data_IF_714879105699
#
_entry.id   IF_714879105699
#
_cell.length_a   1.000
_cell.length_b   1.000
_cell.length_c   1.000
_cell.angle_alpha   90.00
_cell.angle_beta   90.00
_cell.angle_gamma   90.00
#
_symmetry.space_group_name_H-M   'P 1'
#
loop_
_entity.id
_entity.type
_entity.pdbx_description
1 polymer ?
#
# COMPACT_ATOMS: atom_id res chain seq x y z
N UNK A 1 -14.60 13.93 -0.12
CA UNK A 1 -14.64 12.37 -0.61
C UNK A 1 -13.01 11.96 -1.02
N UNK A 2 -12.44 10.92 -0.85
CA UNK A 2 -11.30 10.38 -1.43
C UNK A 2 -11.54 9.63 -2.82
N UNK A 3 -10.71 10.09 -3.64
CA UNK A 3 -10.78 8.96 -4.77
C UNK A 3 -10.00 8.10 -4.73
N UNK A 4 -10.73 6.77 -5.22
CA UNK A 4 -10.53 5.43 -5.65
C UNK A 4 -10.14 4.69 -6.65
N UNK A 5 -9.17 3.95 -7.13
CA UNK A 5 -9.45 3.24 -8.72
C UNK A 5 -10.37 2.51 -8.65
N UNK A 6 -11.26 2.23 -9.51
CA UNK A 6 -12.84 1.37 -10.05
C UNK A 6 -12.07 0.15 -9.78
N UNK A 7 -12.86 -0.98 -8.53
CA UNK A 7 -12.83 -1.72 -8.39
C UNK A 7 -13.78 -3.14 -8.32
N UNK A 8 -13.60 -4.41 -9.34
CA UNK A 8 -14.50 -5.02 -9.45
C UNK A 8 -14.12 -6.73 -8.91
N UNK A 9 -15.50 -7.39 -7.92
CA UNK A 9 -15.08 -8.26 -7.55
C UNK A 9 -15.03 -9.70 -8.13
N UNK A 10 -16.37 -9.41 -9.67
CA UNK A 10 -16.76 -10.38 -10.37
C UNK A 10 -16.33 -9.86 -12.11
N UNK A 11 -15.59 -10.79 -12.82
CA UNK A 11 -15.44 -10.92 -14.38
C UNK A 11 -16.24 -9.92 -15.26
N UNK A 12 -17.47 -10.35 -14.59
CA UNK A 12 -18.72 -9.95 -15.42
C UNK A 12 -19.39 -8.55 -15.20
N UNK A 13 -19.39 -8.05 -14.25
CA UNK A 13 -19.26 -6.65 -13.58
C UNK A 13 -18.48 -5.63 -14.35
N UNK A 14 -17.32 -5.96 -14.39
CA UNK A 14 -16.02 -5.25 -15.30
C UNK A 14 -15.97 -5.61 -16.37
N UNK A 15 -16.60 -6.55 -17.21
CA UNK A 15 -17.28 -6.60 -18.53
C UNK A 15 -17.99 -5.72 -19.04
N UNK A 16 -19.05 -5.95 -18.13
CA UNK A 16 -20.41 -4.60 -18.46
C UNK A 16 -19.95 -3.29 -18.28
N UNK A 17 -19.16 -2.74 -17.55
CA UNK A 17 -18.57 -1.85 -17.63
C UNK A 17 -17.51 -1.06 -18.58
N UNK A 18 -16.91 -1.99 -19.00
CA UNK A 18 -15.62 -2.25 -20.58
C UNK A 18 -16.83 -2.10 -22.10
N UNK A 19 -17.87 -2.84 -21.90
CA UNK A 19 -19.04 -2.36 -22.86
C UNK A 19 -19.69 -1.11 -22.82
N UNK A 20 -20.01 -0.56 -21.59
CA UNK A 20 -20.70 0.32 -21.63
C UNK A 20 -19.90 1.68 -21.67
N UNK A 21 -17.94 1.27 -21.53
CA UNK A 21 -17.09 2.70 -21.81
C UNK A 21 -16.49 3.25 -20.75
N UNK A 22 -17.16 2.49 -19.15
CA UNK A 22 -17.43 3.01 -17.95
C UNK A 22 -15.69 2.61 -17.59
N UNK A 23 -15.62 1.66 -17.70
CA UNK A 23 -14.34 1.27 -17.61
C UNK A 23 -13.38 1.33 -18.86
N UNK A 24 -11.75 1.47 -18.65
CA UNK A 24 -11.08 1.37 -19.56
C UNK A 24 -9.77 0.34 -19.96
N UNK A 25 -8.81 -0.07 -20.25
CA UNK A 25 -7.65 -0.62 -20.52
C UNK A 25 -6.61 0.18 -20.45
N UNK A 26 -5.14 -0.18 -19.85
CA UNK A 26 -5.02 -1.12 -18.98
C UNK A 26 -5.63 -1.35 -17.56
N UNK A 27 -6.18 -2.30 -17.54
CA UNK A 27 -6.35 -2.97 -16.09
C UNK A 27 -5.43 -4.12 -15.17
N UNK A 28 -5.41 -4.09 -13.76
CA UNK A 28 -5.00 -4.78 -12.74
C UNK A 28 -6.00 -5.66 -12.36
N UNK A 29 -4.82 -7.00 -12.48
CA UNK A 29 -5.89 -8.42 -12.18
C UNK A 29 -5.09 -8.97 -10.61
N UNK A 30 -5.67 -8.72 -9.66
CA UNK A 30 -5.18 -9.32 -8.89
C UNK A 30 -5.77 -10.12 -7.75
N UNK A 31 -5.21 -10.78 -6.37
CA UNK A 31 -5.85 -11.46 -5.65
C UNK A 31 -6.84 -10.47 -4.61
N UNK A 32 -7.70 -10.96 -4.61
CA UNK A 32 -8.26 -10.09 -3.06
C UNK A 32 -7.93 -10.25 -1.63
N UNK A 33 -7.26 -11.30 -1.13
CA UNK A 33 -6.48 -10.75 -0.27
C UNK A 33 -5.14 -11.33 -0.77
N UNK A 34 -4.00 -10.66 -0.78
CA UNK A 34 -2.81 -10.55 -1.66
C UNK A 34 -1.86 -9.53 -0.82
N UNK A 35 -0.54 -9.82 -1.09
CA UNK A 35 0.64 -9.59 -0.53
C UNK A 35 2.10 -9.58 -1.39
N UNK A 36 2.50 -8.48 -1.55
CA UNK A 36 4.37 -8.47 -2.44
C UNK A 36 3.63 -8.79 -3.36
N UNK A 37 2.86 -8.15 -4.45
CA UNK A 37 2.64 -8.08 -5.69
C UNK A 37 2.34 -9.63 -6.52
N UNK A 38 1.88 -10.64 -5.52
CA UNK A 38 2.29 -12.13 -6.03
C UNK A 38 0.87 -12.43 -6.90
N UNK A 39 0.73 -12.89 -7.64
CA UNK A 39 -0.55 -13.17 -8.47
C UNK A 39 -0.65 -11.92 -9.46
N UNK A 40 -0.27 -10.21 -9.09
CA UNK A 40 -1.03 -9.20 -9.80
C UNK A 40 -0.63 -9.14 -11.06
N UNK A 41 -1.28 -9.03 -12.29
CA UNK A 41 -1.05 -9.08 -13.66
C UNK A 41 -1.69 -8.18 -14.02
N UNK A 42 -1.22 -7.66 -15.71
CA UNK A 42 -1.88 -6.20 -16.04
C UNK A 42 -2.39 -6.48 -17.18
N UNK A 43 -3.84 -6.40 -17.80
CA UNK A 43 -4.24 -6.57 -19.45
C UNK A 43 -4.55 -5.50 -19.87
N UNK A 44 -4.29 -6.03 -20.93
CA UNK A 44 -3.98 -4.24 -21.98
C UNK A 44 -5.70 -4.83 -22.83
N UNK A 45 -6.05 -5.94 -22.99
CA UNK A 45 -7.35 -5.78 -23.69
C UNK A 45 -8.28 -6.80 -22.89
N UNK A 46 -9.48 -7.53 -23.37
CA UNK A 46 -10.63 -8.58 -23.29
C UNK A 46 -10.09 -9.97 -23.48
N UNK A 47 -9.41 -9.84 -24.26
CA UNK A 47 -8.51 -11.13 -24.60
C UNK A 47 -7.57 -11.93 -23.50
N UNK A 48 -6.44 -10.83 -23.23
CA UNK A 48 -5.71 -10.52 -21.95
C UNK A 48 -6.70 -10.81 -20.41
N UNK A 49 -7.44 -9.73 -20.01
CA UNK A 49 -8.36 -10.15 -19.13
C UNK A 49 -8.53 -11.41 -18.93
N UNK A 50 -9.75 -12.22 -19.66
CA UNK A 50 -9.66 -13.61 -19.85
C UNK A 50 -9.05 -14.63 -19.26
N UNK A 51 -7.94 -14.63 -19.81
CA UNK A 51 -6.99 -15.23 -19.33
C UNK A 51 -6.25 -15.34 -18.54
N UNK A 52 -5.62 -13.83 -17.87
CA UNK A 52 -5.19 -13.20 -16.82
C UNK A 52 -5.67 -14.02 -15.45
N UNK A 53 -7.57 -13.29 -15.66
CA UNK A 53 -8.12 -13.83 -14.49
C UNK A 53 -8.07 -15.19 -14.02
N UNK A 54 -8.42 -16.09 -14.83
CA UNK A 54 -8.07 -17.86 -15.02
C UNK A 54 -6.73 -17.79 -14.38
N UNK A 55 -5.90 -17.28 -14.76
CA UNK A 55 -4.55 -17.67 -14.34
C UNK A 55 -4.43 -17.22 -13.00
N UNK A 56 -5.15 -16.02 -12.53
CA UNK A 56 -4.91 -15.27 -11.10
C UNK A 56 -5.76 -16.25 -9.99
N UNK A 57 -6.87 -16.95 -10.42
CA UNK A 57 -7.64 -18.03 -9.44
C UNK A 57 -6.81 -19.27 -9.62
N UNK A 58 -6.07 -19.63 -10.95
CA UNK A 58 -5.26 -20.76 -10.51
C UNK A 58 -4.01 -20.92 -9.91
N UNK A 59 -3.56 -19.58 -9.93
CA UNK A 59 -1.97 -19.66 -9.06
C UNK A 59 -2.96 -18.68 -7.32
N UNK A 60 -3.42 -18.08 -7.20
CA UNK A 60 -3.87 -18.36 -5.62
C UNK A 60 -4.37 -19.27 -4.92
N UNK A 61 -5.02 -20.86 -5.56
CA UNK A 61 -5.65 -21.95 -5.14
C UNK A 61 -4.37 -23.02 -4.89
N UNK A 62 -2.88 -22.35 -6.12
CA UNK A 62 -1.91 -23.36 -6.21
C UNK A 62 -0.93 -22.51 -4.78
N UNK A 63 -0.66 -21.89 -4.41
CA UNK A 63 0.17 -20.87 -3.39
C UNK A 63 -0.34 -20.52 -1.82
N UNK A 64 0.21 -20.41 -0.75
CA UNK A 64 -0.78 -19.82 0.13
C UNK A 64 -2.09 -19.02 0.67
N UNK A 65 -2.09 -18.18 -0.61
CA UNK A 65 -2.45 -17.25 -0.56
C UNK A 65 -4.45 -17.87 -0.48
N UNK A 66 -4.09 -19.08 -0.97
CA UNK A 66 -5.61 -20.31 -1.08
C UNK A 66 -5.70 -19.77 0.33
N UNK A 67 -5.17 -19.84 1.34
CA UNK A 67 -5.42 -19.85 3.22
C UNK A 67 -6.57 -18.75 3.33
N UNK A 68 -6.58 -17.57 2.78
CA UNK A 68 -7.01 -16.17 3.33
C UNK A 68 -7.99 -16.27 1.80
N UNK A 69 -8.24 -16.75 0.74
CA UNK A 69 -9.06 -16.76 -0.25
C UNK A 69 -10.18 -18.14 0.07
N UNK A 70 -9.88 -18.67 0.76
CA UNK A 70 -10.78 -19.64 1.34
C UNK A 70 -12.07 -18.82 2.08
N UNK A 71 -12.16 -18.30 2.21
CA UNK A 71 -13.35 -17.66 2.63
C UNK A 71 -14.78 -17.09 1.64
N UNK A 72 -13.90 -16.70 0.38
CA UNK A 72 -15.08 -16.52 -0.75
C UNK A 72 -14.19 -16.63 -1.97
N UNK A 73 -13.88 -17.73 -2.46
CA UNK A 73 -13.11 -18.61 -3.58
C UNK A 73 -13.84 -18.25 -5.20
N UNK A 74 -15.01 -17.51 -4.94
CA UNK A 74 -16.09 -17.04 -6.07
C UNK A 74 -15.70 -15.48 -6.15
N UNK A 75 -15.01 -14.69 -5.47
CA UNK A 75 -14.37 -13.78 -5.55
C UNK A 75 -13.31 -13.44 -4.75
N UNK A 76 -12.22 -14.04 -5.44
CA UNK A 76 -10.69 -14.03 -4.48
C UNK A 76 -9.72 -13.31 -5.46
N UNK A 77 -10.23 -12.80 -6.91
CA UNK A 77 -9.81 -11.99 -7.76
C UNK A 77 -10.28 -10.53 -7.56
N UNK A 78 -9.46 -9.35 -7.62
CA UNK A 78 -9.77 -8.19 -7.73
C UNK A 78 -9.71 -7.65 -9.37
N UNK A 79 -10.55 -7.48 -10.24
CA UNK A 79 -10.39 -6.51 -11.39
C UNK A 79 -10.13 -4.82 -10.99
N UNK A 80 -9.07 -3.99 -11.69
CA UNK A 80 -9.40 -2.65 -10.73
C UNK A 80 -8.25 -1.94 -12.17
N UNK A 81 -9.23 -0.51 -11.87
CA UNK A 81 -8.48 -0.01 -13.06
C UNK A 81 -6.83 0.32 -12.45
N UNK A 82 -6.43 0.81 -13.56
CA UNK A 82 -4.67 1.14 -13.55
C UNK A 82 -4.52 2.97 -13.17
N UNK A 83 -4.24 3.14 -12.10
CA UNK A 83 -3.91 4.32 -11.69
C UNK A 83 -2.45 5.16 -12.52
N UNK A 84 -2.53 6.07 -13.02
CA UNK A 84 -1.81 6.98 -13.54
C UNK A 84 -0.95 7.89 -12.61
N UNK A 85 0.24 8.25 -12.96
CA UNK A 85 1.02 9.71 -12.55
C UNK A 85 2.09 8.88 -11.35
N UNK A 86 2.48 9.80 -10.63
CA UNK A 86 3.79 9.23 -9.85
C UNK A 86 2.95 8.71 -8.26
N UNK A 87 3.77 7.53 -7.91
CA UNK A 87 3.12 6.56 -7.06
C UNK A 87 3.97 7.43 -5.23
N UNK A 88 3.11 7.68 -4.48
CA UNK A 88 3.66 8.08 -3.14
C UNK A 88 3.12 7.19 -2.09
N UNK A 89 4.01 6.97 -1.22
CA UNK A 89 3.76 6.25 0.19
C UNK A 89 3.57 7.14 1.27
N UNK A 90 2.67 6.64 1.97
CA UNK A 90 2.00 7.38 3.31
C UNK A 90 2.18 6.66 4.38
N UNK A 91 3.21 6.81 5.59
CA UNK A 91 2.66 6.31 6.86
C UNK A 91 1.53 7.86 7.89
N UNK A 92 0.61 7.16 7.71
CA UNK A 92 -0.31 7.60 9.08
C UNK A 92 -0.33 7.16 10.11
N UNK A 93 -0.13 8.10 11.27
CA UNK A 93 -0.10 7.85 12.24
C UNK A 93 -1.13 8.07 13.39
N UNK A 94 -1.48 7.22 14.30
CA UNK A 94 -2.64 7.91 15.32
C UNK A 94 -1.58 6.94 16.64
N UNK A 95 -2.01 7.58 17.49
CA UNK A 95 -1.58 7.16 18.81
C UNK A 95 -2.58 5.83 19.18
N UNK A 96 -2.39 5.53 20.91
CA UNK A 96 -2.99 4.26 21.18
C UNK A 96 -4.52 4.32 21.42
N UNK A 97 -5.04 5.62 21.53
CA UNK A 97 -6.29 6.35 21.47
C UNK A 97 -7.03 6.69 20.05
N UNK A 98 -6.37 6.27 19.02
CA UNK A 98 -6.89 6.61 17.68
C UNK A 98 -6.82 8.19 17.24
N UNK A 99 -6.26 9.13 18.44
CA UNK A 99 -5.85 10.05 17.91
C UNK A 99 -5.22 10.33 16.74
N UNK A 100 -5.22 11.17 15.98
CA UNK A 100 -3.81 11.23 14.51
C UNK A 100 -3.26 12.24 15.05
N UNK A 101 -1.85 12.06 14.88
CA UNK A 101 -0.63 12.51 15.25
C UNK A 101 0.34 13.19 14.10
N UNK A 102 0.36 12.24 12.73
CA UNK A 102 1.05 12.92 11.94
C UNK A 102 0.86 12.50 10.15
N UNK A 103 1.19 12.32 9.16
CA UNK A 103 1.34 11.72 7.96
C UNK A 103 2.23 11.84 7.53
N UNK A 104 3.24 11.22 7.18
CA UNK A 104 4.97 10.67 6.38
C UNK A 104 4.59 10.90 4.89
N UNK A 105 5.08 11.78 4.12
CA UNK A 105 4.57 11.69 2.58
C UNK A 105 6.11 10.90 2.13
N UNK A 106 6.07 10.26 1.05
CA UNK A 106 7.09 10.20 0.67
C UNK A 106 7.19 9.52 -0.58
N UNK A 107 7.91 10.04 -1.57
CA UNK A 107 7.65 10.45 -3.38
C UNK A 107 8.52 8.56 -3.60
N UNK A 108 7.77 7.45 -4.22
CA UNK A 108 8.40 6.61 -4.18
C UNK A 108 9.32 6.66 -6.27
N UNK A 109 10.42 6.14 -5.82
CA UNK A 109 11.34 6.11 -6.98
C UNK A 109 11.72 4.83 -7.83
N UNK A 110 11.66 3.75 -6.95
CA UNK A 110 11.99 2.14 -7.13
C UNK A 110 11.24 1.62 -6.12
N UNK A 111 10.49 0.46 -6.85
CA UNK A 111 9.96 -0.83 -6.25
C UNK A 111 10.67 -1.41 -6.76
N UNK A 112 10.81 -3.16 -5.76
CA UNK A 112 11.42 -4.30 -5.89
C UNK A 112 10.03 -5.30 -5.14
N UNK A 113 9.96 -5.85 -6.07
CA UNK A 113 9.06 -7.23 -5.61
C UNK A 113 7.66 -6.75 -4.71
N UNK A 114 7.25 -5.77 -5.65
CA UNK A 114 5.84 -5.26 -4.20
C UNK A 114 6.15 -4.52 -3.35
N UNK A 115 7.53 -4.00 -2.56
CA UNK A 115 8.30 -3.10 -2.03
C UNK A 115 9.23 -2.04 -2.06
N UNK A 116 8.91 -1.00 -1.50
CA UNK A 116 9.00 0.30 -2.20
C UNK A 116 11.03 0.22 -1.39
N UNK A 117 11.74 0.05 -2.87
CA UNK A 117 13.02 0.34 -2.76
C UNK A 117 13.81 1.46 -2.31
N UNK A 118 13.37 2.67 -3.19
CA UNK A 118 13.89 3.89 -3.19
C UNK A 118 13.03 4.71 -2.90
N UNK A 119 12.99 5.66 -1.80
CA UNK A 119 12.65 6.50 -1.78
C UNK A 119 12.82 8.13 -1.37
N UNK A 120 12.14 9.25 -1.43
CA UNK A 120 12.26 10.67 -0.96
C UNK A 120 11.46 11.23 -0.16
N UNK A 121 11.60 11.38 1.44
CA UNK A 121 10.72 12.33 2.01
C UNK A 121 10.24 13.45 2.04
N UNK A 122 8.81 13.75 1.54
CA UNK A 122 8.41 15.26 0.61
C UNK A 122 7.46 16.16 1.47
N UNK A 123 7.40 17.30 1.57
CA UNK A 123 6.34 17.92 1.99
C UNK A 123 5.29 18.37 1.51
N UNK A 124 4.24 17.72 1.53
CA UNK A 124 2.60 18.02 0.32
C UNK A 124 1.22 17.70 1.46
N UNK A 125 1.23 19.15 1.05
CA UNK A 125 0.11 19.35 2.10
C UNK A 125 -1.45 18.42 1.47
N UNK A 126 -1.53 18.24 0.49
CA UNK A 126 -2.94 17.21 -0.20
C UNK A 126 -2.73 15.98 0.66
N UNK A 127 -1.76 15.14 0.34
CA UNK A 127 -1.17 14.53 0.79
C UNK A 127 -1.86 13.96 2.62
N UNK A 128 -1.21 15.29 3.46
CA UNK A 128 -1.14 14.98 5.01
C UNK A 128 -2.91 15.56 5.00
N UNK A 129 -3.80 15.89 4.50
CA UNK A 129 -5.00 16.37 4.34
C UNK A 129 -5.83 14.71 4.32
N UNK A 130 -5.23 14.43 3.13
CA UNK A 130 -6.02 13.14 2.75
C UNK A 130 -5.57 12.32 4.23
N UNK A 131 -4.06 11.82 4.60
CA UNK A 131 -3.79 10.93 5.67
C UNK A 131 -4.49 11.77 6.74
N UNK A 132 -4.72 12.44 7.50
CA UNK A 132 -6.06 12.95 8.33
C UNK A 132 -7.39 12.84 8.48
N UNK A 133 -7.72 12.83 6.84
CA UNK A 133 -9.03 12.53 6.91
C UNK A 133 -9.01 11.10 6.80
N UNK A 134 -8.31 10.11 6.76
CA UNK A 134 -8.57 8.62 6.87
C UNK A 134 -8.15 8.22 8.03
N UNK A 135 -7.19 9.07 8.49
CA UNK A 135 -7.09 8.67 9.79
C UNK A 135 -7.77 8.63 10.93
N UNK A 136 -8.67 10.03 10.77
CA UNK A 136 -9.94 10.29 11.69
C UNK A 136 -10.94 9.26 10.95
N UNK A 137 -11.72 9.08 10.36
CA UNK A 137 -12.58 8.33 9.88
C UNK A 137 -12.51 6.73 10.32
N UNK A 138 -11.20 6.13 9.85
CA UNK A 138 -11.14 4.58 10.02
C UNK A 138 -10.44 4.17 11.69
N UNK A 139 -9.73 5.32 12.24
CA UNK A 139 -9.77 5.40 13.76
C UNK A 139 -9.17 4.35 13.98
N UNK A 140 -7.77 3.57 13.04
CA UNK A 140 -6.55 2.98 13.22
C UNK A 140 -5.81 3.13 14.09
N UNK A 141 -4.89 1.97 14.79
CA UNK A 141 -3.97 2.10 15.98
C UNK A 141 -2.70 2.26 15.41
N UNK A 142 -1.46 3.16 16.13
CA UNK A 142 0.07 2.89 15.33
C UNK A 142 -0.05 3.36 13.82
N UNK A 143 0.52 2.68 12.84
CA UNK A 143 0.72 3.06 11.62
C UNK A 143 -0.35 2.27 10.60
N UNK A 144 -0.61 3.41 10.00
CA UNK A 144 -1.49 2.82 8.50
C UNK A 144 -0.36 2.72 7.14
N UNK A 145 0.26 2.46 6.57
CA UNK A 145 1.01 2.79 5.27
C UNK A 145 -0.29 2.63 4.33
N UNK A 146 0.16 3.39 3.38
CA UNK A 146 -1.36 3.87 2.43
C UNK A 146 -0.44 4.32 1.33
N UNK A 147 -0.92 3.64 -0.15
CA UNK A 147 0.09 3.81 -1.46
C UNK A 147 -1.27 5.36 -2.11
N UNK A 148 -0.58 5.87 -2.56
CA UNK A 148 -1.60 6.94 -3.55
C UNK A 148 -1.06 7.25 -4.58
N UNK A 149 -1.50 7.72 -5.15
CA UNK A 149 -0.93 7.94 -6.73
C UNK A 149 -1.69 9.65 -7.45
N UNK A 150 -0.97 9.99 -7.84
CA UNK A 150 -0.75 11.94 -8.10
C UNK A 150 -0.78 11.86 -9.63
N UNK A 151 -1.84 11.81 -9.82
CA UNK A 151 -2.05 11.92 -11.69
C UNK A 151 -2.47 13.34 -11.79
N UNK A 152 -1.87 14.66 -12.62
CA UNK A 152 -1.59 16.20 -12.42
C UNK A 152 -2.82 16.54 -10.80
N UNK A 153 -3.12 16.99 -10.98
CA UNK A 153 -4.31 17.14 -9.50
C UNK A 153 -4.97 16.55 -8.26
N UNK A 154 -5.23 15.39 -9.16
CA UNK A 154 -5.97 14.01 -9.03
C UNK A 154 -4.87 13.43 -8.02
N UNK A 155 -5.38 13.06 -6.40
CA UNK A 155 -5.14 12.38 -5.64
C UNK A 155 -5.97 10.99 -5.58
N UNK A 156 -5.83 10.05 -5.93
CA UNK A 156 -6.47 8.67 -5.68
C UNK A 156 -5.54 7.70 -5.03
N UNK A 157 -6.49 6.88 -4.26
CA UNK A 157 -5.91 6.09 -2.72
C UNK A 157 -5.79 4.93 -3.34
N UNK A 158 -4.85 3.98 -3.39
CA UNK A 158 -5.00 3.07 -4.30
C UNK A 158 -4.54 1.35 -2.96
N UNK A 159 -4.38 1.57 -1.90
CA UNK A 159 -4.29 0.55 -0.67
C UNK A 159 -4.32 1.16 0.14
N UNK A 160 -4.50 0.89 1.53
CA UNK A 160 -4.47 0.94 2.88
C UNK A 160 -3.59 -0.43 3.40
N UNK A 161 -2.93 -0.57 4.78
CA UNK A 161 -2.92 -1.58 5.21
C UNK A 161 -2.10 -1.24 6.58
N UNK A 162 -2.82 -2.11 8.06
CA UNK A 162 -2.79 -1.15 9.29
C UNK A 162 -1.81 -1.69 9.63
N UNK A 163 -0.59 -1.72 9.47
CA UNK A 163 0.75 -2.45 9.81
C UNK A 163 1.88 -1.98 9.37
N UNK A 164 3.01 -1.34 9.79
CA UNK A 164 4.63 -1.08 9.43
C UNK A 164 4.65 -1.62 7.68
N UNK A 165 4.40 -0.63 6.62
CA UNK A 165 4.85 -0.69 5.66
C UNK A 165 6.48 -1.08 5.05
N UNK A 166 5.94 -1.68 3.67
CA UNK A 166 7.75 -1.87 3.19
C UNK A 166 8.41 -0.32 2.93
N UNK A 167 7.89 1.12 3.03
CA UNK A 167 8.42 2.40 2.81
C UNK A 167 8.74 2.62 4.49
N UNK A 168 8.12 2.08 5.57
CA UNK A 168 8.39 3.00 7.33
C UNK A 168 9.87 3.11 7.07
N UNK A 169 10.54 2.34 6.54
CA UNK A 169 12.53 2.36 7.16
C UNK A 169 12.84 3.49 6.48
N UNK A 170 12.21 4.22 5.60
CA UNK A 170 12.84 5.48 4.89
C UNK A 170 12.47 6.75 5.92
N UNK A 171 10.94 6.87 6.26
CA UNK A 171 10.22 7.54 7.49
C UNK A 171 11.22 7.54 8.76
N UNK A 172 11.73 6.31 8.94
CA UNK A 172 12.42 5.66 10.19
C UNK A 172 14.10 6.97 9.70
N UNK A 173 14.45 6.60 8.77
CA UNK A 173 15.90 7.17 8.07
C UNK A 173 15.71 8.89 8.33
N UNK A 174 14.50 9.82 7.46
CA UNK A 174 14.45 11.20 8.48
C UNK A 174 14.39 11.26 9.50
N UNK A 175 14.17 10.73 10.51
CA UNK A 175 14.42 11.15 12.06
C UNK A 175 13.08 10.97 12.54
N UNK A 176 11.91 9.79 12.05
CA UNK A 176 10.75 9.34 12.35
C UNK A 176 10.65 8.15 13.17
N UNK A 177 10.65 7.97 14.76
CA UNK A 177 10.76 7.32 15.59
C UNK A 177 9.12 6.40 16.29
N UNK A 178 8.39 5.71 15.35
CA UNK A 178 7.03 5.44 15.74
C UNK A 178 7.02 4.24 17.08
N UNK A 179 8.39 3.46 16.95
CA UNK A 179 8.24 2.13 17.94
C UNK A 179 8.44 2.85 19.09
N UNK A 180 9.35 4.16 18.98
CA UNK A 180 9.67 4.61 20.20
C UNK A 180 8.68 5.41 21.29
N UNK A 181 7.78 6.17 20.06
CA UNK A 181 6.68 7.06 20.43
C UNK A 181 5.30 5.81 20.61
N UNK A 182 5.36 4.67 20.31
CA UNK A 182 4.47 3.62 20.69
C UNK A 182 5.08 2.54 22.46
N UNK A 183 5.84 2.54 22.48
CA UNK A 183 6.39 2.44 23.43
C UNK A 183 6.25 3.58 24.86
N UNK A 184 6.78 4.68 24.19
CA UNK A 184 6.47 5.38 25.04
C UNK A 184 4.80 5.55 26.04
N UNK A 185 3.62 5.68 24.89
CA UNK A 185 2.62 5.41 24.92
C UNK A 185 1.73 4.21 25.57
N UNK A 186 2.86 3.50 26.09
CA UNK A 186 2.01 2.09 26.51
C UNK A 186 2.51 2.51 27.86
N UNK A 187 3.77 3.25 27.82
CA UNK A 187 4.52 3.50 29.22
C UNK A 187 3.75 4.65 29.93
N UNK A 188 2.38 5.47 29.42
CA UNK A 188 1.74 6.33 29.92
C UNK A 188 2.66 7.74 29.66
N UNK A 189 3.95 7.83 28.80
CA UNK A 189 4.64 8.62 28.61
C UNK A 189 3.68 9.73 27.56
N UNK A 190 4.02 10.97 27.61
CA UNK A 190 3.90 12.62 26.72
C UNK A 190 5.19 12.07 26.14
N UNK A 191 4.92 11.87 24.99
CA UNK A 191 5.34 11.68 23.59
C UNK A 191 6.00 13.51 22.60
N UNK A 192 6.93 13.32 22.79
CA UNK A 192 7.69 14.77 22.28
C UNK A 192 7.11 14.69 20.63
N UNK A 193 7.07 15.67 20.21
CA UNK A 193 6.20 15.92 18.85
C UNK A 193 7.21 15.76 17.73
N UNK A 194 8.51 16.10 18.04
CA UNK A 194 10.14 15.87 17.91
C UNK A 194 9.90 14.24 17.48
N UNK A 195 9.67 13.36 17.95
CA UNK A 195 9.97 11.78 17.72
C UNK A 195 8.97 11.25 16.50
N UNK A 196 8.31 12.23 15.94
CA UNK A 196 7.52 11.67 14.86
C UNK A 196 7.38 12.79 13.64
N UNK A 197 8.77 13.78 13.75
CA UNK A 197 8.86 14.56 12.67
C UNK A 197 9.71 13.58 11.62
N UNK A 198 9.59 14.25 10.69
CA UNK A 198 10.58 13.79 9.36
C UNK A 198 10.74 15.14 8.82
N UNK A 199 12.57 14.51 8.45
CA UNK A 199 13.31 15.73 7.74
C UNK A 199 13.20 15.65 6.23
N UNK A 200 12.36 16.37 5.66
CA UNK A 200 12.06 16.70 4.66
C UNK A 200 13.50 16.72 3.32
N UNK A 201 13.34 15.89 1.83
CA UNK A 201 14.33 15.71 1.65
C UNK A 201 15.82 14.38 1.66
N UNK A 202 15.23 13.81 2.84
CA UNK A 202 16.07 12.65 2.73
C UNK A 202 15.57 11.41 2.14
N UNK A 203 16.61 11.67 0.90
CA UNK A 203 16.66 10.09 -0.07
C UNK A 203 16.90 8.73 0.79
N UNK A 204 16.51 7.69 0.62
CA UNK A 204 16.90 6.14 0.78
C UNK A 204 16.75 5.45 -0.64
N UNK A 205 17.52 4.28 0.05
CA UNK A 205 17.79 3.14 -1.08
C UNK A 205 18.04 2.04 -0.49
N UNK A 206 17.08 0.77 -0.37
CA UNK A 206 17.17 -0.23 0.16
C UNK A 206 18.52 -0.77 -0.63
N UNK A 207 19.34 -1.93 0.46
CA UNK A 207 20.64 -2.62 -0.17
C UNK A 207 20.66 -3.67 0.41
N UNK A 208 21.55 -4.81 -0.57
CA UNK A 208 21.19 -6.30 -0.05
C UNK A 208 23.09 -6.55 -0.05
N UNK A 209 22.93 -6.81 1.31
CA UNK A 209 24.22 -7.55 2.58
C UNK A 209 23.96 -8.90 2.08
N UNK A 210 25.09 -9.23 1.63
CA UNK A 210 25.81 -10.96 1.99
C UNK A 210 26.07 -11.40 3.12
N UNK A 211 25.47 -11.84 4.65
CA UNK A 211 25.49 -12.37 5.39
C UNK A 211 26.69 -13.60 5.54
N UNK A 212 27.24 -13.82 5.95
CA UNK A 212 27.99 -15.36 6.33
C UNK A 212 26.99 -16.18 7.27
N UNK A 213 26.45 -17.50 6.49
CA UNK A 213 25.82 -18.16 7.57
C UNK A 213 26.73 -19.27 8.24
N UNK A 214 27.04 -18.92 9.62
CA UNK A 214 27.80 -20.14 10.18
C UNK A 214 26.63 -21.55 10.64
N UNK A 215 27.23 -22.42 9.38
CA UNK A 215 26.21 -23.80 9.73
C UNK A 215 26.53 -24.36 11.14
N UNK A 216 25.67 -24.17 12.07
CA UNK A 216 25.49 -24.98 12.97
C UNK A 216 25.53 -26.46 12.61
N UNK A 217 26.14 -27.48 12.73
CA UNK A 217 25.76 -29.30 12.38
C UNK A 217 24.83 -29.76 13.17
N UNK A 218 23.92 -30.18 13.60
CA UNK A 218 22.69 -30.60 14.35
C UNK A 218 22.79 -32.59 14.67
#
# INVERSE_FOLDING_TARGET
EINTPKTYLTLDDAKEDIKSGSLNFPLFIKPRWGMGSLCVYEAENMQELDVLYLKAQRNIKNNYLKYESARDFSRDVLIQEKLFGMEYGLDIINDLEKNYQTTICKLKYAMRSGETDCALTIEHAGLKKIGECIAKNLGHIGNLDCDVFIDNDRISVLEMNARFGGGYPFSHLAGVNLPKAIIGWLLGEQIDSDVLKEDIGVMGQKDINIVKLERKMI
#
